data_IF_356752746312
#
_entry.id   IF_356752746312
#
_cell.length_a   1.000
_cell.length_b   1.000
_cell.length_c   1.000
_cell.angle_alpha   90.00
_cell.angle_beta   90.00
_cell.angle_gamma   90.00
#
_symmetry.space_group_name_H-M   'P 1'
#
loop_
_entity.id
_entity.type
_entity.pdbx_description
1 polymer ?
#
# COMPACT_ATOMS: atom_id res chain seq x y z
N UNK A 1 6.65 -46.95 25.27
CA UNK A 1 7.28 -46.27 24.70
C UNK A 1 6.08 -45.60 23.83
N UNK A 2 6.49 -43.67 24.56
CA UNK A 2 5.91 -42.20 24.08
C UNK A 2 6.15 -42.39 23.01
N UNK A 3 5.17 -42.81 22.56
CA UNK A 3 4.72 -41.55 20.83
C UNK A 3 5.59 -40.53 21.16
N UNK A 4 6.83 -40.44 20.16
CA UNK A 4 7.16 -39.33 19.58
C UNK A 4 5.93 -38.13 18.98
N UNK A 5 5.51 -36.89 19.70
CA UNK A 5 4.62 -36.59 18.77
C UNK A 5 5.24 -35.87 17.47
N UNK A 6 3.93 -36.64 16.17
CA UNK A 6 4.09 -36.48 14.87
C UNK A 6 4.68 -35.06 14.62
N UNK A 7 6.03 -34.68 14.93
CA UNK A 7 6.76 -33.62 14.54
C UNK A 7 6.22 -33.07 13.17
N UNK A 8 5.95 -31.64 13.51
CA UNK A 8 5.37 -30.76 11.73
C UNK A 8 6.77 -30.75 11.22
N UNK A 9 7.02 -31.83 9.86
CA UNK A 9 8.00 -31.26 9.30
C UNK A 9 8.61 -29.55 8.63
N UNK A 10 10.01 -29.62 8.85
CA UNK A 10 10.35 -28.54 8.08
C UNK A 10 9.77 -27.92 6.65
N UNK A 11 10.03 -26.70 6.53
CA UNK A 11 9.33 -26.23 5.01
C UNK A 11 10.65 -26.18 4.27
N UNK A 12 9.98 -26.96 3.11
CA UNK A 12 10.69 -27.72 1.84
C UNK A 12 10.79 -26.72 0.86
N UNK A 13 11.73 -26.60 -0.17
CA UNK A 13 11.53 -25.16 -1.09
C UNK A 13 9.97 -25.49 -2.16
N UNK A 14 9.86 -27.01 -2.20
CA UNK A 14 8.81 -27.49 -2.83
C UNK A 14 7.22 -27.18 -2.03
N UNK A 15 7.41 -27.42 -0.69
CA UNK A 15 6.44 -26.65 0.04
C UNK A 15 6.37 -25.21 0.15
N UNK A 16 7.16 -24.47 -0.23
CA UNK A 16 7.51 -23.51 0.17
C UNK A 16 6.75 -22.60 -1.30
N UNK A 17 7.23 -22.94 -2.72
CA UNK A 17 6.80 -22.89 -4.13
C UNK A 17 5.17 -22.90 -4.20
N UNK A 18 4.91 -24.25 -3.20
CA UNK A 18 3.39 -24.60 -3.42
C UNK A 18 2.10 -23.12 -2.24
N UNK A 19 3.14 -22.89 -1.50
CA UNK A 19 2.40 -21.99 -0.62
C UNK A 19 2.99 -20.34 -1.48
N UNK A 20 4.12 -20.39 -2.14
CA UNK A 20 3.55 -19.03 -3.40
C UNK A 20 2.88 -19.06 -3.93
N UNK A 21 2.82 -19.91 -4.88
CA UNK A 21 1.69 -19.91 -5.63
C UNK A 21 0.05 -20.26 -4.93
N UNK A 22 -0.28 -20.67 -4.01
CA UNK A 22 -1.32 -20.70 -3.06
C UNK A 22 -2.07 -18.78 -2.68
N UNK A 23 -0.91 -18.03 -2.76
CA UNK A 23 -0.96 -17.02 -2.32
C UNK A 23 -1.13 -15.90 -3.48
N UNK A 24 -0.22 -16.62 -4.03
CA UNK A 24 -0.24 -15.49 -5.87
C UNK A 24 -1.77 -15.95 -6.47
N UNK A 25 -2.47 -17.33 -6.63
CA UNK A 25 -3.61 -16.92 -7.06
C UNK A 25 -4.53 -16.17 -6.35
N UNK A 26 -4.59 -15.60 -5.11
CA UNK A 26 -5.54 -15.20 -4.56
C UNK A 26 -5.10 -13.43 -4.31
N UNK A 27 -3.76 -13.32 -4.41
CA UNK A 27 -3.51 -11.94 -4.07
C UNK A 27 -2.47 -11.16 -4.79
N UNK A 28 -2.77 -9.93 -5.39
CA UNK A 28 -1.81 -9.05 -5.75
C UNK A 28 -0.62 -8.77 -5.02
N UNK A 29 0.74 -9.35 -5.12
CA UNK A 29 1.80 -9.12 -4.17
C UNK A 29 3.07 -8.81 -5.39
N UNK A 30 3.61 -7.99 -4.33
CA UNK A 30 5.64 -7.42 -4.48
C UNK A 30 6.22 -8.40 -4.24
N UNK A 31 7.40 -8.45 -4.47
CA UNK A 31 8.67 -9.62 -4.76
C UNK A 31 8.76 -9.51 -2.94
N UNK A 32 9.27 -8.41 -2.46
CA UNK A 32 9.19 -8.31 -0.85
C UNK A 32 8.15 -8.70 -0.26
N UNK A 33 6.96 -8.47 -0.91
CA UNK A 33 5.47 -9.02 0.06
C UNK A 33 5.70 -10.65 -0.19
N UNK A 34 5.52 -11.41 -1.24
CA UNK A 34 5.48 -12.81 -1.56
C UNK A 34 7.05 -13.39 -0.74
N UNK A 35 8.16 -12.82 -0.48
CA UNK A 35 9.37 -13.16 0.59
C UNK A 35 8.93 -12.87 2.10
N UNK A 36 8.39 -12.02 2.26
CA UNK A 36 7.92 -11.89 3.79
C UNK A 36 6.93 -12.70 3.93
N UNK A 37 5.64 -13.16 3.22
CA UNK A 37 4.56 -14.37 3.54
C UNK A 37 5.19 -15.57 3.62
N UNK A 38 6.45 -15.93 2.82
CA UNK A 38 7.32 -17.02 2.91
C UNK A 38 7.93 -17.57 3.97
N UNK A 39 8.83 -15.80 4.67
CA UNK A 39 9.48 -16.02 5.86
C UNK A 39 8.54 -16.18 6.93
N UNK A 40 6.96 -15.39 6.76
CA UNK A 40 5.84 -15.82 8.04
C UNK A 40 5.87 -17.32 8.07
N UNK A 41 5.77 -18.07 6.85
CA UNK A 41 5.53 -19.58 6.83
C UNK A 41 6.44 -19.97 7.95
N UNK A 42 8.12 -20.52 7.59
CA UNK A 42 9.00 -20.42 8.17
C UNK A 42 9.02 -20.22 9.46
N UNK A 43 8.75 -19.14 9.93
CA UNK A 43 8.32 -18.43 11.61
C UNK A 43 7.39 -19.16 12.53
N UNK A 44 6.09 -19.59 11.62
CA UNK A 44 5.00 -20.37 11.46
C UNK A 44 5.37 -21.54 12.33
N UNK A 45 5.82 -22.52 11.17
CA UNK A 45 6.39 -23.77 11.30
C UNK A 45 7.76 -23.63 12.65
N UNK A 46 8.38 -22.54 13.01
CA UNK A 46 9.24 -22.93 14.03
C UNK A 46 8.63 -22.89 14.92
N UNK A 47 7.83 -21.49 15.60
CA UNK A 47 6.97 -21.81 16.63
C UNK A 47 5.99 -23.11 16.82
N UNK A 48 5.54 -24.20 15.80
CA UNK A 48 5.01 -24.47 16.08
C UNK A 48 5.57 -25.88 16.87
N UNK A 49 6.66 -26.26 15.87
CA UNK A 49 7.81 -26.95 16.45
C UNK A 49 8.10 -27.06 17.60
N UNK A 50 8.86 -26.02 17.84
CA UNK A 50 9.10 -25.31 19.38
C UNK A 50 8.27 -26.26 20.45
N UNK A 51 6.63 -26.11 19.96
CA UNK A 51 5.74 -26.11 21.12
C UNK A 51 5.44 -27.81 20.81
N UNK A 52 6.23 -28.51 20.18
CA UNK A 52 6.28 -30.11 20.01
C UNK A 52 7.17 -30.51 20.54
N UNK A 53 8.30 -29.93 21.54
CA UNK A 53 9.40 -30.18 22.07
C UNK A 53 10.51 -30.13 20.94
N UNK A 54 10.55 -29.40 19.80
CA UNK A 54 11.60 -29.25 19.12
C UNK A 54 12.94 -28.56 19.84
N UNK A 55 14.40 -28.82 19.16
CA UNK A 55 15.67 -28.57 20.05
C UNK A 55 15.45 -27.11 19.12
N UNK A 56 16.31 -25.63 20.01
CA UNK A 56 16.55 -24.70 19.30
C UNK A 56 17.52 -24.64 18.01
N UNK A 57 18.44 -25.61 18.50
CA UNK A 57 19.99 -25.38 17.45
C UNK A 57 19.06 -26.09 16.08
N UNK A 58 18.28 -27.08 16.22
CA UNK A 58 17.65 -28.16 15.00
C UNK A 58 16.74 -26.85 14.65
N UNK A 59 15.80 -26.13 15.12
CA UNK A 59 15.15 -25.08 14.76
C UNK A 59 15.69 -23.72 14.16
N UNK A 60 16.70 -23.52 14.42
CA UNK A 60 17.63 -22.70 13.71
C UNK A 60 18.32 -22.88 13.06
N UNK A 61 18.91 -24.05 12.21
CA UNK A 61 19.43 -24.71 11.17
C UNK A 61 18.58 -24.89 10.04
N UNK A 62 17.52 -25.32 10.52
CA UNK A 62 16.25 -25.80 9.43
C UNK A 62 15.49 -24.31 9.36
N UNK A 63 15.57 -23.27 9.90
CA UNK A 63 15.05 -21.94 9.27
C UNK A 63 15.93 -21.41 8.61
N UNK A 64 17.59 -21.13 8.61
CA UNK A 64 18.07 -21.17 8.02
C UNK A 64 18.40 -21.85 6.31
N UNK A 65 17.93 -22.94 6.15
CA UNK A 65 18.15 -23.46 4.94
C UNK A 65 16.88 -23.80 4.52
N UNK A 66 15.94 -23.28 5.08
CA UNK A 66 14.16 -22.52 4.43
C UNK A 66 14.42 -21.56 4.20
N UNK A 67 14.93 -20.41 4.71
CA UNK A 67 15.13 -18.95 4.11
C UNK A 67 16.09 -18.71 3.20
N UNK A 68 17.28 -19.69 2.98
CA UNK A 68 17.83 -19.59 1.72
C UNK A 68 17.21 -19.90 0.36
N UNK A 69 16.37 -20.64 0.03
CA UNK A 69 15.96 -20.97 -1.25
C UNK A 69 14.46 -20.08 -1.20
N UNK A 70 13.91 -18.71 -0.24
CA UNK A 70 13.10 -17.70 -0.78
C UNK A 70 13.69 -17.17 -1.84
N UNK A 71 14.36 -16.57 -1.86
CA UNK A 71 15.04 -15.70 -3.25
C UNK A 71 15.05 -16.69 -4.80
N UNK A 72 15.33 -17.71 -4.29
CA UNK A 72 14.93 -18.49 -5.82
C UNK A 72 13.65 -18.58 -5.93
N UNK A 73 12.63 -19.18 -5.64
CA UNK A 73 11.51 -18.74 -5.77
C UNK A 73 10.79 -17.55 -6.23
N UNK A 74 11.40 -16.41 -5.65
CA UNK A 74 10.64 -15.25 -5.68
C UNK A 74 11.08 -14.85 -7.17
N UNK A 75 12.27 -15.07 -7.16
CA UNK A 75 13.12 -15.11 -8.80
C UNK A 75 11.84 -15.60 -10.17
N UNK A 76 12.18 -17.27 -9.66
CA UNK A 76 11.18 -18.08 -10.13
C UNK A 76 9.62 -17.42 -10.73
N UNK A 77 8.91 -16.68 -9.52
CA UNK A 77 8.04 -16.29 -9.47
C UNK A 77 7.53 -15.07 -10.77
N UNK A 78 8.31 -14.43 -10.23
CA UNK A 78 8.91 -13.50 -11.70
C UNK A 78 9.11 -13.47 -12.58
N UNK A 79 9.90 -14.72 -13.29
CA UNK A 79 10.28 -14.98 -14.28
C UNK A 79 9.27 -15.43 -15.30
N UNK A 80 8.12 -16.40 -14.04
CA UNK A 80 6.71 -17.16 -14.97
C UNK A 80 5.94 -15.75 -14.96
N UNK A 81 5.86 -14.76 -14.57
CA UNK A 81 5.03 -13.94 -14.79
C UNK A 81 4.15 -13.62 -13.65
N UNK A 82 4.39 -14.23 -12.60
CA UNK A 82 3.68 -14.40 -11.75
C UNK A 82 3.45 -12.85 -10.49
N UNK A 83 4.63 -12.70 -10.72
CA UNK A 83 5.30 -11.32 -10.26
C UNK A 83 5.53 -10.35 -11.20
N UNK A 84 4.60 -8.77 -10.95
CA UNK A 84 5.39 -7.91 -12.06
C UNK A 84 5.29 -6.34 -10.48
N UNK A 85 5.96 -6.51 -10.18
CA UNK A 85 6.60 -5.23 -8.82
C UNK A 85 5.94 -3.52 -10.19
N UNK A 86 6.34 -3.47 -11.10
CA UNK A 86 5.71 -2.55 -11.80
C UNK A 86 4.68 -2.32 -11.93
N UNK A 87 3.74 -3.21 -12.57
CA UNK A 87 2.55 -3.30 -12.87
C UNK A 87 1.68 -3.45 -11.54
N UNK A 88 1.83 -4.14 -10.61
CA UNK A 88 1.58 -3.73 -9.06
C UNK A 88 1.58 -2.24 -8.23
N UNK A 89 2.65 -1.52 -8.87
CA UNK A 89 3.18 -0.21 -8.49
C UNK A 89 1.78 0.33 -9.50
N UNK A 90 2.01 0.44 -10.51
CA UNK A 90 0.98 1.52 -11.38
C UNK A 90 -0.63 0.91 -11.32
N UNK A 91 -1.01 0.30 -11.00
CA UNK A 91 -2.35 -0.21 -10.58
C UNK A 91 -2.77 0.47 -9.15
N UNK A 92 -1.40 0.35 -8.33
CA UNK A 92 -1.85 0.67 -6.76
C UNK A 92 -1.76 2.01 -6.83
N UNK A 93 -1.37 2.96 -7.64
CA UNK A 93 -1.27 4.38 -7.59
C UNK A 93 -2.58 4.69 -8.33
N UNK A 94 -3.05 3.95 -9.42
CA UNK A 94 -4.11 4.40 -9.62
C UNK A 94 -5.73 4.30 -8.32
N UNK A 95 -5.63 3.03 -7.64
CA UNK A 95 -6.12 2.71 -6.76
C UNK A 95 -6.44 3.40 -5.78
N UNK A 96 -4.75 3.99 -4.97
CA UNK A 96 -4.60 4.85 -3.95
C UNK A 96 -5.12 6.47 -4.10
N UNK A 97 -4.76 6.84 -5.19
CA UNK A 97 -5.23 8.00 -5.39
C UNK A 97 -6.50 8.31 -5.58
N UNK A 98 -7.44 7.56 -6.01
CA UNK A 98 -8.86 7.38 -6.36
C UNK A 98 -9.46 7.23 -5.09
N UNK A 99 -8.56 6.65 -4.06
CA UNK A 99 -9.52 7.12 -2.97
C UNK A 99 -8.87 8.05 -2.18
N UNK A 100 -8.20 8.74 -2.46
CA UNK A 100 -8.16 10.05 -1.53
C UNK A 100 -6.57 10.62 -1.36
N UNK A 101 -5.50 9.58 -1.78
CA UNK A 101 -4.39 9.78 -1.02
C UNK A 101 -3.44 10.64 -2.63
N UNK A 102 -2.61 11.21 -1.34
CA UNK A 102 -1.84 12.37 -2.38
C UNK A 102 -0.65 11.35 -2.73
N UNK A 103 -0.04 11.95 -4.27
CA UNK A 103 1.13 11.45 -5.04
C UNK A 103 2.32 11.22 -3.90
N UNK A 104 2.61 12.11 -2.91
CA UNK A 104 3.06 11.65 -2.21
C UNK A 104 2.90 10.56 -0.88
N UNK A 105 1.95 10.43 -0.38
CA UNK A 105 1.54 9.42 0.42
C UNK A 105 1.56 8.20 -0.08
N UNK A 106 0.97 7.94 -1.69
CA UNK A 106 1.04 6.85 -2.39
C UNK A 106 2.44 6.36 -2.31
N UNK A 107 3.71 6.95 -2.49
CA UNK A 107 4.75 6.98 -3.12
C UNK A 107 5.39 5.87 -1.66
N UNK A 108 5.17 6.81 -0.14
CA UNK A 108 5.35 6.51 0.65
C UNK A 108 4.53 4.65 1.03
N UNK A 109 3.55 4.40 0.61
CA UNK A 109 2.73 3.33 0.47
C UNK A 109 3.54 2.06 -0.30
N UNK A 110 3.65 2.48 -1.65
CA UNK A 110 4.62 1.56 -2.17
C UNK A 110 6.37 1.56 -1.75
N UNK A 111 7.03 2.21 -1.57
CA UNK A 111 7.88 1.86 -1.00
C UNK A 111 8.13 0.76 0.72
N UNK A 112 6.88 0.85 1.15
CA UNK A 112 6.83 0.03 2.52
C UNK A 112 6.13 -1.33 1.61
N UNK A 113 5.80 -1.44 0.56
CA UNK A 113 5.64 -2.71 -0.03
C UNK A 113 7.05 -3.38 -0.86
N UNK A 114 7.99 -2.41 -0.69
CA UNK A 114 9.36 -3.01 -1.04
C UNK A 114 9.40 -2.27 -2.94
N UNK A 115 8.87 -1.92 -3.10
CA UNK A 115 9.11 -1.51 -4.51
C UNK A 115 10.35 -0.42 -4.91
N UNK A 116 11.24 -0.83 -5.56
CA UNK A 116 12.59 -0.24 -5.65
C UNK A 116 12.09 1.86 -5.99
N UNK A 117 13.08 2.18 -6.01
CA UNK A 117 13.37 3.83 -6.20
C UNK A 117 13.21 4.43 -7.77
N UNK A 118 13.58 3.37 -8.74
CA UNK A 118 13.81 3.48 -10.14
C UNK A 118 12.25 3.08 -10.81
N UNK A 119 11.86 1.56 -9.99
CA UNK A 119 10.25 1.23 -10.41
C UNK A 119 9.69 2.04 -9.95
N UNK A 120 9.44 2.74 -8.91
CA UNK A 120 8.50 3.30 -8.31
C UNK A 120 8.54 4.66 -8.76
N UNK A 121 9.61 5.56 -9.28
CA UNK A 121 9.37 6.47 -10.34
C UNK A 121 8.34 6.27 -11.15
N UNK A 122 9.49 5.13 -12.40
CA UNK A 122 8.39 5.16 -13.56
C UNK A 122 6.59 4.70 -13.67
N UNK A 123 6.58 3.29 -12.32
CA UNK A 123 5.34 3.44 -12.26
C UNK A 123 4.19 4.22 -12.17
N UNK A 124 4.89 5.14 -10.97
CA UNK A 124 3.94 6.36 -10.65
C UNK A 124 3.74 7.18 -11.62
N UNK A 125 4.78 7.80 -12.75
CA UNK A 125 5.04 8.57 -13.59
C UNK A 125 3.98 8.10 -14.75
N UNK A 126 3.98 6.76 -14.97
CA UNK A 126 3.32 5.99 -16.13
C UNK A 126 1.95 5.86 -16.02
N UNK A 127 1.46 5.73 -14.45
CA UNK A 127 -0.04 5.59 -14.01
C UNK A 127 -0.90 6.95 -13.56
N UNK A 128 0.57 8.47 -13.44
CA UNK A 128 -0.26 9.20 -12.55
C UNK A 128 0.04 10.75 -13.31
N UNK A 129 0.92 10.46 -14.73
CA UNK A 129 1.71 11.69 -15.27
C UNK A 129 2.90 12.28 -14.65
N UNK A 130 3.79 13.24 -15.47
CA UNK A 130 4.67 13.94 -14.97
C UNK A 130 4.14 14.69 -13.77
N UNK A 131 4.86 14.99 -12.57
CA UNK A 131 4.42 15.66 -11.41
C UNK A 131 4.23 17.41 -12.06
N UNK A 132 4.54 17.40 -13.09
CA UNK A 132 4.79 18.87 -13.72
C UNK A 132 3.42 19.50 -14.77
N UNK A 133 2.97 18.00 -15.19
CA UNK A 133 1.92 17.83 -15.96
C UNK A 133 0.62 18.92 -15.57
N UNK A 134 -0.64 19.47 -16.16
CA UNK A 134 -1.42 19.70 -15.86
C UNK A 134 -2.78 19.34 -15.51
N UNK A 135 -2.53 17.90 -16.21
CA UNK A 135 -3.36 16.19 -15.83
C UNK A 135 -2.98 15.62 -14.68
N UNK A 136 -1.88 15.29 -14.16
CA UNK A 136 -1.35 15.34 -12.54
C UNK A 136 -1.42 16.06 -11.77
N UNK A 137 -1.16 17.32 -11.65
CA UNK A 137 -1.88 18.57 -10.86
C UNK A 137 -3.41 18.13 -10.55
N UNK A 138 -4.40 18.27 -11.97
CA UNK A 138 -5.38 18.23 -11.47
C UNK A 138 -6.01 16.85 -10.84
N UNK A 139 -5.60 15.48 -11.45
CA UNK A 139 -5.35 14.14 -10.40
C UNK A 139 -5.22 14.17 -9.10
N UNK A 140 -3.73 15.02 -8.37
CA UNK A 140 -3.99 15.36 -7.24
C UNK A 140 -4.61 16.33 -6.87
N UNK A 141 -5.25 17.24 -7.42
CA UNK A 141 -6.07 18.32 -6.57
C UNK A 141 -7.56 17.28 -6.65
N UNK A 142 -7.96 16.88 -7.30
CA UNK A 142 -9.40 15.65 -7.22
C UNK A 142 -9.32 14.62 -6.14
N UNK A 143 -7.79 14.07 -5.95
CA UNK A 143 -7.55 13.31 -4.49
C UNK A 143 -7.47 14.32 -3.56
N UNK A 144 -7.34 15.39 -3.48
CA UNK A 144 -7.15 15.93 -2.42
C UNK A 144 -8.66 16.44 -1.84
N UNK A 145 -9.60 16.57 -2.80
CA UNK A 145 -11.44 16.80 -2.77
C UNK A 145 -11.96 15.23 -2.47
N UNK A 146 -11.74 14.09 -3.04
CA UNK A 146 -11.73 12.86 -2.19
C UNK A 146 -11.46 13.38 -0.41
N UNK A 147 -10.40 13.21 -0.26
CA UNK A 147 -10.08 12.91 0.94
C UNK A 147 -11.10 14.60 2.41
N UNK A 148 -11.21 15.74 1.12
CA UNK A 148 -12.03 16.37 1.97
C UNK A 148 -13.43 15.66 2.17
N UNK A 149 -14.03 15.41 1.29
CA UNK A 149 -15.39 14.76 1.27
C UNK A 149 -15.35 13.83 2.37
N UNK A 150 -14.49 13.07 2.66
CA UNK A 150 -14.08 12.00 3.56
C UNK A 150 -14.51 12.27 5.08
N UNK A 151 -13.38 14.35 4.87
CA UNK A 151 -13.40 14.20 6.43
C UNK A 151 -14.19 16.11 6.69
N UNK A 152 -15.28 15.89 5.17
CA UNK A 152 -16.64 17.34 5.41
C UNK A 152 -15.36 18.79 5.74
N UNK A 153 -14.83 18.63 4.57
CA UNK A 153 -13.75 20.20 5.06
C UNK A 153 -14.08 20.69 3.90
N UNK A 154 -13.79 21.89 3.70
CA UNK A 154 -13.96 23.07 2.49
C UNK A 154 -15.86 23.02 2.06
N UNK A 155 -15.80 22.48 0.57
CA UNK A 155 -16.85 22.37 -0.20
C UNK A 155 -17.76 21.57 0.45
N UNK A 156 -17.29 20.55 1.04
CA UNK A 156 -18.32 19.40 1.40
C UNK A 156 -18.63 19.55 3.13
N UNK A 157 -18.09 20.97 3.56
CA UNK A 157 -19.00 21.27 4.90
C UNK A 157 -20.20 20.95 5.33
N UNK A 158 -20.98 20.56 6.35
CA UNK A 158 -22.28 20.94 6.66
C UNK A 158 -23.09 22.12 7.15
N UNK A 159 -21.50 22.90 7.14
CA UNK A 159 -22.24 24.37 8.20
C UNK A 159 -21.84 25.52 7.22
N UNK A 160 -22.98 25.77 6.20
CA UNK A 160 -23.43 26.99 5.73
C UNK A 160 -23.50 27.92 6.99
N UNK A 161 -23.94 27.65 7.99
CA UNK A 161 -24.48 28.82 8.65
C UNK A 161 -24.34 28.90 10.11
N UNK A 162 -23.30 27.70 10.82
CA UNK A 162 -23.09 27.88 12.07
C UNK A 162 -21.16 27.93 12.69
N UNK A 163 -20.56 28.13 11.97
CA UNK A 163 -18.80 28.78 12.22
C UNK A 163 -19.75 30.44 12.44
N UNK A 164 -19.59 30.68 13.75
CA UNK A 164 -19.34 31.90 13.84
C UNK A 164 -18.02 32.97 13.36
N UNK A 165 -17.98 33.87 12.65
CA UNK A 165 -16.65 34.09 11.63
C UNK A 165 -14.98 34.02 12.59
N UNK A 166 -15.66 34.26 13.91
CA UNK A 166 -14.48 34.01 14.98
C UNK A 166 -13.58 32.45 14.84
N UNK A 167 -14.28 31.69 14.20
CA UNK A 167 -14.11 29.77 14.16
C UNK A 167 -13.28 29.60 13.03
N UNK A 168 -13.41 30.40 11.85
CA UNK A 168 -13.49 30.21 10.01
C UNK A 168 -11.74 30.13 10.29
N UNK A 169 -11.23 30.84 10.93
CA UNK A 169 -9.65 30.71 10.30
C UNK A 169 -8.91 29.39 11.20
N UNK A 170 -9.53 29.15 12.28
CA UNK A 170 -9.01 28.08 13.13
C UNK A 170 -9.63 26.56 12.69
N UNK A 171 -10.85 26.65 11.94
CA UNK A 171 -11.53 25.13 11.18
C UNK A 171 -10.45 25.21 9.47
N UNK A 172 -10.20 26.45 8.77
CA UNK A 172 -9.27 26.77 8.06
C UNK A 172 -7.65 25.86 8.49
N UNK A 173 -6.85 26.24 9.66
CA UNK A 173 -6.01 25.72 10.18
C UNK A 173 -6.08 24.01 10.40
N UNK A 174 -6.83 23.97 10.60
CA UNK A 174 -7.15 22.47 10.96
C UNK A 174 -7.49 21.51 9.85
N UNK A 175 -8.18 21.99 8.63
CA UNK A 175 -8.35 21.96 7.46
C UNK A 175 -6.90 21.59 6.89
N UNK A 176 -6.22 22.41 7.24
CA UNK A 176 -4.46 22.63 6.26
C UNK A 176 -3.80 21.17 7.10
N UNK A 177 -3.97 21.39 7.87
CA UNK A 177 -2.86 20.34 9.23
C UNK A 177 -3.76 18.81 8.69
N UNK A 178 -4.63 18.56 8.30
CA UNK A 178 -4.96 17.50 7.65
C UNK A 178 -4.97 16.64 6.38
N UNK A 179 -4.70 18.16 5.26
CA UNK A 179 -4.08 18.25 4.37
C UNK A 179 -2.51 17.41 4.44
N UNK A 180 -1.68 18.35 5.17
CA UNK A 180 -0.49 18.39 5.18
C UNK A 180 -0.21 16.56 5.94
N UNK A 181 -0.33 16.54 7.00
CA UNK A 181 -0.59 15.21 7.22
C UNK A 181 -0.81 14.08 5.97
N UNK A 182 -2.23 14.10 5.44
CA UNK A 182 -2.31 13.23 4.56
C UNK A 182 -1.38 13.33 3.16
N UNK A 183 -0.38 14.25 3.41
CA UNK A 183 1.11 14.82 2.39
C UNK A 183 1.08 15.46 1.28
N UNK A 184 -0.53 16.27 1.11
CA UNK A 184 -0.77 17.22 -0.27
C UNK A 184 0.06 18.13 0.42
N UNK A 185 0.35 19.28 -0.86
CA UNK A 185 1.26 20.31 -0.65
C UNK A 185 -0.24 21.69 0.19
N UNK A 186 0.85 22.45 0.07
CA UNK A 186 -0.30 23.78 1.03
C UNK A 186 -1.36 24.37 -0.15
N UNK A 187 -0.67 24.46 -1.64
CA UNK A 187 -1.16 24.89 -2.91
C UNK A 187 -2.90 24.22 -3.24
N UNK A 188 -2.70 22.94 -2.98
CA UNK A 188 -3.08 22.00 -3.44
C UNK A 188 -4.48 21.86 -2.14
N UNK A 189 -4.00 22.19 -1.33
CA UNK A 189 -5.21 22.10 -0.07
C UNK A 189 -5.82 23.21 -0.05
N UNK A 190 -5.10 24.47 -0.49
CA UNK A 190 -5.84 25.95 -0.40
C UNK A 190 -6.50 25.95 -1.50
N UNK A 191 -6.39 25.25 -2.69
CA UNK A 191 -7.55 25.13 -3.90
C UNK A 191 -8.76 24.33 -3.56
N UNK A 192 -8.50 23.18 -2.56
CA UNK A 192 -9.34 22.05 -2.43
C UNK A 192 -10.58 22.69 -1.64
N UNK A 193 -10.01 23.63 -0.63
CA UNK A 193 -11.41 24.60 0.27
C UNK A 193 -11.89 25.44 -0.78
N UNK A 194 -11.33 25.85 -1.65
CA UNK A 194 -11.50 27.26 -2.10
C UNK A 194 -12.96 27.11 -3.52
N UNK A 195 -12.59 25.35 -3.70
CA UNK A 195 -13.88 25.50 -5.08
C UNK A 195 -14.95 25.85 -4.39
N UNK A 196 -16.84 25.79 -4.69
CA UNK A 196 -17.77 25.28 -4.37
C UNK A 196 -17.77 23.91 -4.69
N UNK A 197 -19.11 23.50 -4.25
CA UNK A 197 -19.55 21.96 -4.21
C UNK A 197 -19.53 21.31 -5.15
N UNK A 198 -20.28 22.33 -6.35
CA UNK A 198 -20.90 21.11 -7.57
C UNK A 198 -19.75 21.39 -8.49
N UNK A 199 -18.32 22.13 -8.68
CA UNK A 199 -17.10 22.16 -9.16
C UNK A 199 -16.74 21.09 -8.12
N UNK A 200 -16.57 20.57 -7.48
CA UNK A 200 -15.73 20.20 -6.25
C UNK A 200 -16.24 18.09 -6.57
N UNK A 201 -17.67 18.41 -6.54
CA UNK A 201 -18.20 17.13 -7.03
C UNK A 201 -18.07 16.58 -8.70
N UNK A 202 -17.52 17.05 -9.53
CA UNK A 202 -17.70 17.07 -10.76
C UNK A 202 -16.30 16.34 -10.86
N UNK A 203 -15.11 17.13 -10.45
CA UNK A 203 -13.84 16.81 -10.15
C UNK A 203 -13.63 15.37 -9.20
N UNK A 204 -14.12 15.41 -8.34
CA UNK A 204 -14.49 13.68 -7.56
C UNK A 204 -14.90 12.49 -8.83
N UNK A 205 -16.29 12.82 -9.00
CA UNK A 205 -16.77 11.87 -9.85
C UNK A 205 -15.80 11.41 -11.38
N UNK A 206 -15.08 12.64 -11.94
CA UNK A 206 -13.89 11.89 -12.67
C UNK A 206 -13.24 11.15 -12.62
N UNK A 207 -12.29 11.67 -11.40
CA UNK A 207 -11.19 11.11 -10.63
C UNK A 207 -11.53 9.35 -10.94
N UNK A 208 -13.21 9.03 -9.73
CA UNK A 208 -13.89 7.79 -9.85
C UNK A 208 -13.46 7.30 -11.17
N UNK A 209 -13.79 7.77 -12.27
CA UNK A 209 -14.37 7.02 -13.91
C UNK A 209 -12.99 6.79 -14.57
N UNK A 210 -12.02 7.76 -14.13
CA UNK A 210 -10.81 7.52 -14.90
C UNK A 210 -9.83 6.34 -14.27
#
# INVERSE_FOLDING_TARGET
>A
MSAIPDQTPPPTAETLREAALRHLARFAATEQGLAQVLDRAVMRWARKFATQGGETDQIDSEREKSRAVIAAIVSDMRRIGALDDAAFARSRSLSLTRSGRSRRAVAASLTQKGIGAETLGEAMEEALGHRHDDEAKERELAAALVLARKRRLGPFSRDEGEMARSDAGEAHQRALAIFARAGFGRDVAEQALALDLTEAEDRVMALKSS
#
